data_IF_467437270110
#
_entry.id   IF_467437270110
#
_cell.length_a   1.000
_cell.length_b   1.000
_cell.length_c   1.000
_cell.angle_alpha   90.00
_cell.angle_beta   90.00
_cell.angle_gamma   90.00
#
_symmetry.space_group_name_H-M   'P 1'
#
loop_
_entity.id
_entity.type
_entity.pdbx_description
1 polymer ?
#
# COMPACT_ATOMS: atom_id res chain seq x y z
N UNK A 1 25.56 -6.79 -22.16
CA UNK A 1 24.30 -7.57 -22.68
C UNK A 1 23.20 -6.64 -22.08
N UNK A 2 22.98 -5.98 -22.46
CA UNK A 2 21.59 -4.95 -22.45
C UNK A 2 20.33 -5.65 -21.78
N UNK A 3 20.35 -5.40 -20.23
CA UNK A 3 18.71 -5.76 -19.35
C UNK A 3 17.98 -4.74 -20.17
N UNK A 4 17.14 -5.53 -21.00
CA UNK A 4 15.84 -5.11 -21.54
C UNK A 4 14.74 -4.32 -20.52
N UNK A 5 14.83 -3.34 -19.99
CA UNK A 5 13.67 -2.59 -19.07
C UNK A 5 12.59 -2.33 -19.65
N UNK A 6 11.67 -3.18 -19.15
CA UNK A 6 10.29 -2.82 -19.55
C UNK A 6 9.12 -1.99 -18.82
N UNK A 7 9.45 -1.01 -19.18
CA UNK A 7 8.09 0.47 -18.74
C UNK A 7 7.11 0.05 -19.37
N UNK A 8 5.93 0.55 -17.87
CA UNK A 8 4.87 0.03 -18.05
C UNK A 8 3.90 1.20 -17.42
N UNK A 9 2.43 2.13 -17.98
CA UNK A 9 2.10 3.03 -17.39
C UNK A 9 0.99 2.38 -16.46
N UNK A 10 0.38 2.38 -15.39
CA UNK A 10 -0.16 1.51 -14.42
C UNK A 10 -1.24 2.50 -13.76
N UNK A 11 -1.93 2.32 -13.72
CA UNK A 11 -2.74 3.67 -12.67
C UNK A 11 -2.59 5.41 -12.31
N UNK A 12 -1.70 5.83 -13.85
CA UNK A 12 -0.99 6.64 -13.92
C UNK A 12 0.51 7.04 -13.67
N UNK A 13 1.09 5.66 -13.06
CA UNK A 13 2.24 5.52 -12.53
C UNK A 13 3.64 4.88 -13.73
N UNK A 14 4.56 5.43 -14.23
CA UNK A 14 5.53 4.63 -14.47
C UNK A 14 6.34 3.65 -13.85
N UNK A 15 6.06 2.25 -14.11
CA UNK A 15 6.22 1.19 -13.27
C UNK A 15 7.62 0.33 -14.48
N UNK A 16 8.46 0.62 -14.01
CA UNK A 16 10.06 0.02 -14.52
C UNK A 16 9.81 -1.47 -13.74
N UNK A 17 9.85 -2.37 -14.66
CA UNK A 17 10.06 -4.13 -14.39
C UNK A 17 11.44 -4.41 -15.42
N UNK A 18 11.97 -5.02 -14.68
CA UNK A 18 13.78 -5.59 -15.57
C UNK A 18 13.54 -7.00 -16.47
N UNK A 19 12.02 -7.39 -17.03
CA UNK A 19 11.14 -8.31 -18.01
C UNK A 19 10.13 -8.37 -18.57
N UNK A 20 9.67 -9.09 -19.09
CA UNK A 20 8.30 -8.49 -19.74
C UNK A 20 7.15 -8.99 -18.42
N UNK A 21 6.57 -8.27 -17.85
CA UNK A 21 5.98 -8.78 -16.41
C UNK A 21 4.40 -9.44 -17.49
N UNK A 22 4.32 -10.61 -16.53
CA UNK A 22 2.75 -11.23 -16.54
C UNK A 22 1.48 -10.55 -16.25
N UNK A 23 0.73 -11.36 -16.81
CA UNK A 23 -0.73 -10.10 -16.29
C UNK A 23 -1.28 -10.21 -15.16
N UNK A 24 -0.92 -11.35 -14.37
CA UNK A 24 -1.13 -11.87 -12.67
C UNK A 24 -0.21 -10.01 -12.09
N UNK A 25 0.88 -10.26 -12.80
CA UNK A 25 1.69 -9.12 -11.83
C UNK A 25 1.39 -7.73 -12.42
N UNK A 26 0.78 -7.45 -13.64
CA UNK A 26 0.05 -6.37 -13.84
C UNK A 26 -0.99 -5.96 -12.45
N UNK A 27 -1.48 -7.37 -12.52
CA UNK A 27 -3.01 -6.90 -11.72
C UNK A 27 -2.71 -6.72 -10.39
N UNK A 28 -1.34 -7.48 -9.98
CA UNK A 28 -1.13 -7.19 -8.12
C UNK A 28 -0.41 -5.51 -8.42
N UNK A 29 0.17 -5.04 -9.56
CA UNK A 29 0.65 -3.83 -9.28
C UNK A 29 -0.32 -2.74 -9.32
N UNK A 30 -1.67 -3.14 -10.28
CA UNK A 30 -2.73 -2.36 -10.50
C UNK A 30 -3.13 -2.04 -8.85
N UNK A 31 -3.63 -2.78 -8.80
CA UNK A 31 -4.30 -2.96 -7.51
C UNK A 31 -3.38 -2.71 -6.43
N UNK A 32 -1.95 -2.74 -6.23
CA UNK A 32 -1.04 -1.81 -5.00
C UNK A 32 -1.10 -0.92 -5.10
N UNK A 33 -1.26 -0.01 -6.25
CA UNK A 33 -0.68 1.39 -6.87
C UNK A 33 -2.63 2.04 -6.41
N UNK A 34 -3.44 0.86 -6.74
CA UNK A 34 -5.01 1.34 -6.25
C UNK A 34 -5.14 2.50 -4.97
N UNK A 35 -4.36 1.20 -4.17
CA UNK A 35 -5.10 0.82 -2.89
C UNK A 35 -3.90 2.01 -1.90
N UNK A 36 -2.26 2.17 -2.36
CA UNK A 36 -1.32 3.46 -2.19
C UNK A 36 -2.03 4.93 -2.56
N UNK A 37 -2.46 5.19 -3.86
CA UNK A 37 -3.58 6.31 -4.09
C UNK A 37 -4.60 6.36 -3.31
N UNK A 38 -5.51 5.41 -2.90
CA UNK A 38 -6.72 5.84 -1.92
C UNK A 38 -6.19 5.74 -0.56
N UNK A 39 -4.93 5.94 -0.37
CA UNK A 39 -4.63 4.94 1.46
C UNK A 39 -5.67 3.67 2.20
N UNK A 40 -5.63 2.72 1.11
CA UNK A 40 -6.60 2.08 1.95
C UNK A 40 -5.65 0.48 1.95
N UNK A 41 -6.02 -0.38 2.80
CA UNK A 41 -5.45 -1.59 3.35
C UNK A 41 -6.17 -2.81 1.79
N UNK A 42 -5.30 -3.21 1.24
CA UNK A 42 -5.44 -3.94 0.25
C UNK A 42 -4.90 -5.99 0.42
N UNK A 43 -5.79 -6.44 0.73
CA UNK A 43 -5.85 -8.22 0.37
C UNK A 43 -5.42 -8.79 -1.31
N UNK A 44 -4.35 -8.79 -1.44
CA UNK A 44 -3.94 -9.11 -2.86
C UNK A 44 -3.31 -10.47 -2.97
N UNK A 45 -4.19 -11.80 -3.10
CA UNK A 45 -4.18 -13.16 -3.30
C UNK A 45 -3.80 -13.24 -5.16
N UNK A 46 -2.82 -13.95 -5.13
CA UNK A 46 -1.75 -14.38 -6.46
C UNK A 46 -1.52 -15.74 -6.62
N UNK A 47 -1.84 -16.82 -7.48
CA UNK A 47 -0.98 -17.79 -7.53
C UNK A 47 0.39 -17.53 -7.48
N UNK A 48 1.10 -18.81 -6.55
CA UNK A 48 2.28 -19.18 -5.88
C UNK A 48 3.46 -19.10 -7.18
N UNK A 49 4.29 -18.91 -7.52
CA UNK A 49 5.32 -18.74 -8.13
C UNK A 49 5.72 -17.44 -9.12
N UNK A 50 4.32 -16.72 -9.46
CA UNK A 50 4.38 -15.61 -10.54
C UNK A 50 5.20 -14.21 -10.14
N UNK A 51 6.27 -14.41 -9.09
CA UNK A 51 6.66 -13.23 -8.93
C UNK A 51 6.29 -12.38 -8.10
N UNK A 52 5.39 -12.73 -7.43
CA UNK A 52 4.62 -11.30 -6.34
C UNK A 52 5.65 -10.12 -5.68
N UNK A 53 6.69 -10.59 -5.03
CA UNK A 53 7.90 -10.17 -4.72
C UNK A 53 8.31 -8.86 -5.37
N UNK A 54 8.23 -9.65 -6.78
CA UNK A 54 9.25 -8.05 -8.23
C UNK A 54 7.79 -7.20 -8.33
N UNK A 55 6.78 -7.76 -8.09
CA UNK A 55 5.89 -7.28 -9.03
C UNK A 55 5.11 -5.75 -7.32
N UNK A 56 5.11 -6.33 -6.56
CA UNK A 56 5.32 -5.59 -5.51
C UNK A 56 6.23 -4.48 -5.17
N UNK A 57 7.55 -4.90 -5.53
CA UNK A 57 8.67 -3.79 -5.26
C UNK A 57 8.45 -2.66 -6.44
N UNK A 58 8.73 -3.22 -7.41
CA UNK A 58 8.30 -2.19 -8.59
C UNK A 58 7.09 -1.73 -9.06
N UNK A 59 6.20 -2.06 -8.15
CA UNK A 59 4.94 -1.21 -7.99
C UNK A 59 4.97 0.14 -6.66
N UNK A 60 5.87 -0.56 -5.96
CA UNK A 60 6.07 0.20 -4.71
C UNK A 60 7.19 1.30 -4.94
N UNK A 61 8.25 1.20 -5.58
CA UNK A 61 9.17 1.96 -6.01
C UNK A 61 8.90 3.23 -6.89
N UNK A 62 8.25 2.68 -7.77
CA UNK A 62 7.18 3.55 -8.85
C UNK A 62 6.55 4.59 -7.98
N UNK A 63 5.16 3.85 -7.16
CA UNK A 63 4.70 5.10 -6.46
C UNK A 63 6.11 6.06 -5.94
N UNK A 64 7.01 6.10 -4.94
CA UNK A 64 7.74 6.48 -4.26
C UNK A 64 8.44 7.42 -5.35
N UNK A 65 9.21 7.28 -6.44
CA UNK A 65 9.68 8.12 -7.32
C UNK A 65 8.84 9.06 -7.98
N UNK A 66 7.38 8.45 -8.25
CA UNK A 66 6.56 9.44 -8.66
C UNK A 66 6.35 10.60 -7.30
N UNK A 67 5.90 10.37 -6.69
CA UNK A 67 5.92 11.16 -5.06
C UNK A 67 7.32 12.35 -4.70
N UNK A 68 8.65 11.35 -5.01
CA UNK A 68 9.70 12.27 -4.99
C UNK A 68 9.62 13.38 -6.07
N UNK A 69 9.30 13.22 -6.84
CA UNK A 69 9.18 14.11 -7.83
C UNK A 69 8.53 15.09 -8.29
N UNK A 70 7.05 14.81 -7.80
CA UNK A 70 5.98 15.88 -7.40
C UNK A 70 6.55 16.96 -6.05
N UNK A 71 7.10 16.38 -5.30
CA UNK A 71 7.97 17.25 -3.93
C UNK A 71 8.88 18.02 -4.76
N UNK A 72 10.08 17.75 -5.02
CA UNK A 72 11.01 17.87 -5.60
C UNK A 72 10.88 19.25 -6.93
N UNK A 73 9.77 18.99 -7.46
CA UNK A 73 9.58 19.97 -8.51
C UNK A 73 8.57 21.18 -8.26
N UNK A 74 7.99 21.12 -7.08
CA UNK A 74 7.14 22.14 -5.91
C UNK A 74 8.25 23.38 -5.35
N UNK A 75 9.91 23.19 -5.32
CA UNK A 75 10.95 24.17 -5.31
C UNK A 75 11.24 24.85 -6.44
N UNK A 76 10.73 24.51 -7.32
CA UNK A 76 11.39 25.62 -8.66
C UNK A 76 10.16 26.61 -8.50
N UNK A 77 9.27 26.76 -7.86
CA UNK A 77 7.55 27.93 -8.67
C UNK A 77 7.75 28.52 -7.27
N UNK A 78 8.08 28.34 -5.90
CA UNK A 78 7.41 29.56 -4.85
C UNK A 78 8.59 29.03 -3.65
N UNK A 79 9.47 29.89 -3.61
CA UNK A 79 10.10 30.56 -2.22
C UNK A 79 8.97 31.63 -2.02
N UNK A 80 8.92 31.68 -0.66
CA UNK A 80 7.78 32.39 0.29
C UNK A 80 6.43 32.01 0.09
N UNK A 81 5.88 30.68 1.76
CA UNK A 81 5.33 31.36 2.52
C UNK A 81 6.63 29.92 3.29
N UNK A 82 6.92 30.31 4.92
CA UNK A 82 6.92 29.67 5.87
C UNK A 82 5.74 29.41 6.80
N UNK A 83 4.95 27.82 6.80
CA UNK A 83 4.13 28.02 8.11
C UNK A 83 3.94 26.67 8.26
N UNK A 84 4.57 26.23 9.76
CA UNK A 84 4.29 24.99 10.21
C UNK A 84 3.47 24.12 9.90
N UNK A 85 3.92 22.57 8.97
CA UNK A 85 3.04 21.25 9.23
C UNK A 85 4.59 20.26 10.06
N UNK A 86 4.60 20.34 11.44
CA UNK A 86 4.96 19.52 12.22
C UNK A 86 4.08 18.94 12.73
N UNK A 87 3.39 17.87 11.98
CA UNK A 87 2.35 17.23 12.25
C UNK A 87 2.40 15.77 12.77
N UNK A 88 3.14 15.78 14.08
CA UNK A 88 3.19 14.94 14.75
C UNK A 88 2.31 13.41 14.00
N UNK A 89 3.11 12.48 14.30
CA UNK A 89 2.74 11.24 13.61
C UNK A 89 2.29 10.71 15.16
N UNK A 90 1.26 10.20 15.18
CA UNK A 90 0.49 9.94 16.91
C UNK A 90 1.46 8.27 16.53
N UNK A 91 2.16 7.56 17.54
CA UNK A 91 2.54 6.75 17.70
C UNK A 91 1.50 5.16 17.57
N UNK A 92 2.35 4.29 16.81
CA UNK A 92 1.05 2.95 16.33
C UNK A 92 0.59 2.36 17.52
N UNK A 93 1.12 2.85 18.56
CA UNK A 93 0.22 2.09 19.56
C UNK A 93 -1.21 2.67 20.00
N UNK A 94 -1.52 3.93 19.59
CA UNK A 94 -2.74 3.99 20.00
C UNK A 94 -3.78 3.82 18.85
N UNK A 95 -3.80 2.87 17.80
CA UNK A 95 -4.94 2.94 16.85
C UNK A 95 -5.37 1.02 17.18
N UNK A 96 -5.20 0.57 18.28
CA UNK A 96 -5.44 -1.14 18.32
C UNK A 96 -6.16 -0.84 19.91
N UNK A 97 -7.12 -0.76 20.29
CA UNK A 97 -8.00 -0.84 21.41
C UNK A 97 -7.30 -2.16 21.73
N UNK A 98 -6.52 -2.64 22.54
CA UNK A 98 -6.17 -3.60 23.22
C UNK A 98 -7.52 -4.10 24.28
N UNK A 99 -8.34 -4.90 23.10
CA UNK A 99 -9.67 -5.68 23.48
C UNK A 99 -9.18 -6.96 24.18
N UNK A 100 -9.04 -6.55 25.80
CA UNK A 100 -8.24 -8.07 26.97
C UNK A 100 -9.33 -9.30 26.40
N UNK A 101 -9.01 -10.26 26.63
CA UNK A 101 -9.30 -11.77 26.00
C UNK A 101 -10.51 -12.10 26.87
N UNK A 102 -10.74 -11.61 28.06
CA UNK A 102 -12.03 -11.10 28.69
C UNK A 102 -12.82 -10.62 28.37
N UNK A 103 -12.95 -9.93 27.51
CA UNK A 103 -14.63 -9.14 27.14
C UNK A 103 -14.72 -10.11 25.72
N UNK A 104 -13.85 -10.97 24.79
CA UNK A 104 -14.38 -11.72 23.70
C UNK A 104 -15.02 -13.21 24.05
N UNK A 105 -14.60 -13.68 25.70
CA UNK A 105 -14.69 -14.88 26.09
C UNK A 105 -16.46 -15.07 26.61
N UNK A 106 -17.08 -13.43 26.93
CA UNK A 106 -18.11 -12.93 27.79
C UNK A 106 -19.11 -13.43 25.92
N UNK A 107 -18.85 -12.54 25.29
CA UNK A 107 -19.57 -12.41 24.23
C UNK A 107 -19.73 -13.97 23.13
N UNK A 108 -18.75 -14.85 23.88
CA UNK A 108 -18.97 -16.11 23.14
C UNK A 108 -19.83 -16.69 24.63
N UNK A 109 -20.09 -16.76 25.66
CA UNK A 109 -20.73 -17.33 26.21
C UNK A 109 -21.91 -17.02 26.49
N UNK A 110 -22.10 -15.97 26.17
CA UNK A 110 -24.09 -15.35 26.17
C UNK A 110 -24.74 -15.74 24.88
N UNK A 111 -24.07 -15.69 23.68
CA UNK A 111 -24.30 -16.51 22.58
C UNK A 111 -24.46 -18.09 22.78
N UNK A 112 -23.90 -18.64 23.25
CA UNK A 112 -23.98 -19.99 23.59
C UNK A 112 -25.22 -20.23 25.02
N UNK A 113 -25.56 -19.69 25.40
CA UNK A 113 -26.45 -19.66 25.85
C UNK A 113 -28.09 -18.95 26.07
N UNK A 114 -27.81 -18.55 24.67
CA UNK A 114 -29.24 -18.12 24.10
C UNK A 114 -29.55 -19.59 22.61
N UNK A 115 -28.56 -19.96 22.99
CA UNK A 115 -28.90 -21.40 21.40
C UNK A 115 -29.45 -22.48 22.26
N UNK A 116 -30.05 -22.57 23.44
CA UNK A 116 -30.06 -23.73 24.45
C UNK A 116 -31.77 -23.09 25.37
N UNK A 117 -32.23 -22.86 23.90
CA UNK A 117 -34.15 -22.59 24.87
C UNK A 117 -34.60 -22.96 23.56
#
# INVERSE_FOLDING_TARGET
>A
MTDKEFTQNIQGYEVRFPCKPYSSQKLIMDRLLKSLQTQTNGLLESPTGTGKTLALLCGACAFQEFHKKKTGQSQDIIKQNDQDDNELRPDIEDIIPEKTEEEQNKEINEKKKASKQ
#
